data_IF_103379881104
#
_entry.id   IF_103379881104
#
_cell.length_a   1.000
_cell.length_b   1.000
_cell.length_c   1.000
_cell.angle_alpha   90.00
_cell.angle_beta   90.00
_cell.angle_gamma   90.00
#
_symmetry.space_group_name_H-M   'P 1'
#
loop_
_entity.id
_entity.type
_entity.pdbx_description
1 polymer ?
#
# COMPACT_ATOMS: atom_id res chain seq x y z
N UNK A 1 0.01 -17.71 -14.92
CA UNK A 1 -0.44 -16.56 -15.41
C UNK A 1 -1.76 -15.67 -15.15
N UNK A 2 -0.77 -14.74 -14.35
CA UNK A 2 -2.11 -13.85 -14.25
C UNK A 2 -2.82 -13.34 -15.39
N UNK A 3 -4.52 -12.69 -15.32
CA UNK A 3 -5.06 -12.09 -16.62
C UNK A 3 -4.38 -10.61 -16.17
N UNK A 4 -3.94 -10.24 -17.31
CA UNK A 4 -3.56 -8.64 -17.56
C UNK A 4 -5.03 -7.69 -17.19
N UNK A 5 -4.63 -6.85 -15.58
CA UNK A 5 -5.74 -6.36 -15.09
C UNK A 5 -5.81 -4.65 -15.26
N UNK A 6 -4.44 -3.96 -16.51
CA UNK A 6 -4.16 -3.17 -17.15
C UNK A 6 -5.21 -2.23 -17.60
N UNK A 7 -6.43 -2.88 -18.00
CA UNK A 7 -7.83 -2.07 -18.51
C UNK A 7 -8.35 -1.98 -17.17
N UNK A 8 -8.66 -2.09 -15.94
CA UNK A 8 -9.70 -2.24 -14.52
C UNK A 8 -9.69 -0.73 -14.45
N UNK A 9 -10.61 0.15 -14.64
CA UNK A 9 -10.29 1.20 -13.00
C UNK A 9 -10.44 0.55 -12.03
N UNK A 10 -9.64 -0.09 -11.34
CA UNK A 10 -9.80 -0.02 -9.80
C UNK A 10 -9.66 0.87 -8.81
N UNK A 11 -10.58 1.57 -8.50
CA UNK A 11 -10.94 2.86 -7.69
C UNK A 11 -10.40 2.25 -5.98
N UNK A 12 -10.79 1.11 -6.01
CA UNK A 12 -10.91 0.77 -4.19
C UNK A 12 -9.86 -0.72 -4.52
N UNK A 13 -9.24 -0.84 -3.46
CA UNK A 13 -8.83 -2.65 -3.02
C UNK A 13 -8.91 -2.41 -1.79
N UNK A 14 -9.47 -3.42 -1.37
CA UNK A 14 -9.66 -4.11 0.05
C UNK A 14 -9.04 -5.22 0.25
N UNK A 15 -8.15 -5.37 1.46
CA UNK A 15 -6.97 -6.76 1.55
C UNK A 15 -7.79 -7.58 3.00
N UNK A 16 -8.59 -8.18 3.16
CA UNK A 16 -8.66 -9.14 3.95
C UNK A 16 -7.57 -10.30 4.50
N UNK A 17 -7.23 -10.62 5.41
CA UNK A 17 -6.38 -11.44 6.23
C UNK A 17 -4.36 -10.86 5.71
N UNK A 18 -4.04 -11.71 6.90
CA UNK A 18 -2.31 -11.14 6.95
C UNK A 18 -1.63 -11.71 6.10
N UNK A 19 -1.98 -12.72 4.94
CA UNK A 19 -1.22 -13.04 3.74
C UNK A 19 -1.62 -12.32 2.75
N UNK A 20 -2.10 -11.61 2.39
CA UNK A 20 -2.47 -11.12 1.42
C UNK A 20 -1.82 -9.73 1.62
N UNK A 21 -1.35 -8.74 2.41
CA UNK A 21 -0.92 -7.15 2.46
C UNK A 21 0.19 -7.13 1.51
N UNK A 22 1.12 -8.61 2.35
CA UNK A 22 2.60 -8.62 1.75
C UNK A 22 2.58 -8.35 -0.19
N UNK A 23 1.70 -9.13 -0.62
CA UNK A 23 1.25 -9.68 -2.32
C UNK A 23 0.54 -7.78 -2.55
N UNK A 24 -0.41 -7.28 -1.72
CA UNK A 24 -1.18 -6.56 -2.20
C UNK A 24 -0.20 -5.11 -2.20
N UNK A 25 0.52 -5.16 -1.24
CA UNK A 25 1.89 -4.02 -1.34
C UNK A 25 3.34 -4.03 -2.05
N UNK A 26 3.42 -5.38 -3.08
CA UNK A 26 3.76 -5.47 -4.30
C UNK A 26 3.59 -5.15 -5.34
N UNK A 27 1.71 -5.54 -5.71
CA UNK A 27 1.01 -5.02 -6.45
C UNK A 27 0.68 -3.52 -6.58
N UNK A 28 0.53 -2.81 -5.19
CA UNK A 28 1.11 -1.26 -5.13
C UNK A 28 2.21 -0.79 -4.90
N UNK A 29 3.10 -1.24 -5.51
CA UNK A 29 5.02 -1.53 -4.72
C UNK A 29 5.74 -0.96 -5.51
N UNK A 30 5.92 -1.87 -7.17
CA UNK A 30 6.73 -2.05 -7.96
C UNK A 30 7.78 -1.15 -8.33
N UNK A 31 9.18 -1.58 -7.81
CA UNK A 31 10.25 -0.42 -8.59
C UNK A 31 11.60 -1.22 -8.68
N UNK A 32 12.13 -2.30 -7.96
CA UNK A 32 12.13 -2.55 -6.37
C UNK A 32 12.79 -1.52 -5.42
N UNK A 33 13.73 -2.07 -4.44
CA UNK A 33 15.17 -2.40 -4.49
C UNK A 33 15.36 -3.79 -3.94
N UNK A 34 14.36 -4.68 -3.13
CA UNK A 34 14.62 -6.40 -2.76
C UNK A 34 12.56 -6.62 -2.60
N UNK A 35 12.26 -7.32 -3.72
CA UNK A 35 10.78 -8.10 -3.67
C UNK A 35 11.50 -9.29 -3.14
N UNK A 36 10.48 -10.09 -2.44
CA UNK A 36 10.25 -11.16 -1.93
C UNK A 36 10.54 -11.92 -3.01
N UNK A 37 11.45 -13.10 -3.07
CA UNK A 37 11.51 -14.07 -4.17
C UNK A 37 9.93 -14.43 -5.04
N UNK A 38 10.38 -14.70 -6.30
CA UNK A 38 9.45 -15.32 -6.99
C UNK A 38 8.00 -14.14 -7.55
N UNK A 39 8.55 -12.75 -7.11
CA UNK A 39 7.61 -11.23 -7.36
C UNK A 39 7.83 -10.92 -8.68
N UNK A 40 7.19 -11.08 -9.59
CA UNK A 40 7.48 -10.62 -11.19
C UNK A 40 8.00 -9.27 -11.45
N UNK A 41 9.44 -9.13 -12.46
CA UNK A 41 9.82 -7.61 -12.26
C UNK A 41 8.78 -7.01 -13.67
N UNK A 42 7.63 -6.84 -13.11
CA UNK A 42 6.48 -6.15 -14.24
C UNK A 42 7.07 -4.52 -13.71
N UNK A 43 7.23 -4.04 -15.17
CA UNK A 43 7.28 -2.57 -14.92
C UNK A 43 5.69 -1.82 -14.83
N UNK A 44 4.69 -2.38 -15.33
CA UNK A 44 3.77 -2.17 -15.75
C UNK A 44 2.81 -2.36 -14.10
N UNK A 45 2.65 -1.37 -13.42
CA UNK A 45 1.48 -1.09 -12.38
C UNK A 45 0.06 -2.07 -12.64
N UNK A 46 -0.32 -2.80 -11.88
CA UNK A 46 -1.95 -3.13 -12.83
C UNK A 46 -2.66 -2.56 -11.93
N UNK A 47 -2.36 -1.67 -11.28
CA UNK A 47 -4.01 -0.71 -10.56
C UNK A 47 -3.58 0.60 -10.50
N UNK A 48 -3.09 1.46 -11.38
CA UNK A 48 -2.58 3.06 -11.44
C UNK A 48 -3.58 3.56 -11.12
N UNK A 49 -5.17 3.23 -11.40
CA UNK A 49 -6.39 3.51 -11.13
C UNK A 49 -6.96 3.95 -9.26
N UNK A 50 -6.02 3.39 -8.82
CA UNK A 50 -6.17 3.37 -7.05
C UNK A 50 -6.04 4.67 -6.22
N UNK A 51 -7.34 4.80 -6.48
CA UNK A 51 -7.22 6.21 -5.46
C UNK A 51 -7.57 5.36 -3.88
N UNK A 52 -8.21 4.15 -3.48
CA UNK A 52 -8.23 3.96 -1.84
C UNK A 52 -7.74 2.39 -1.70
N UNK A 53 -7.16 2.32 -0.76
CA UNK A 53 -6.70 1.00 -0.29
C UNK A 53 -7.29 0.72 0.81
N UNK A 54 -8.39 0.07 1.25
CA UNK A 54 -8.42 -0.94 2.74
C UNK A 54 -7.65 -2.52 3.34
N UNK A 55 -7.10 -2.06 4.32
CA UNK A 55 -6.42 -3.35 4.96
C UNK A 55 -7.29 -3.57 6.39
N UNK A 56 -7.49 -4.97 6.48
CA UNK A 56 -8.37 -5.41 7.38
C UNK A 56 -7.62 -6.32 8.39
N UNK A 57 -7.93 -6.51 9.52
CA UNK A 57 -7.52 -8.06 10.43
C UNK A 57 -6.25 -8.58 9.99
N UNK A 58 -5.08 -7.67 9.77
CA UNK A 58 -3.52 -8.23 9.76
C UNK A 58 -2.61 -7.23 10.71
N UNK A 59 -1.71 -8.13 11.13
CA UNK A 59 -0.34 -7.77 11.60
C UNK A 59 -0.11 -6.71 9.97
N UNK A 60 0.19 -5.68 10.17
CA UNK A 60 1.03 -4.27 9.41
C UNK A 60 2.27 -3.98 9.78
N UNK A 61 2.97 -4.00 8.81
CA UNK A 61 4.45 -3.34 9.37
C UNK A 61 4.05 -2.23 8.72
N UNK A 62 4.15 -1.03 9.37
CA UNK A 62 3.65 0.49 9.05
C UNK A 62 4.61 0.96 8.28
N UNK A 63 5.82 0.73 8.82
CA UNK A 63 7.27 1.38 7.93
C UNK A 63 7.32 0.84 6.41
N UNK A 64 6.70 -0.53 6.55
CA UNK A 64 6.61 -1.05 4.92
C UNK A 64 5.55 -0.62 4.15
N UNK A 65 4.33 0.05 4.53
CA UNK A 65 3.55 0.26 4.09
C UNK A 65 3.73 1.62 3.40
N UNK A 66 4.49 2.49 4.70
CA UNK A 66 4.96 3.80 4.12
C UNK A 66 5.80 4.16 2.70
N UNK A 67 6.74 3.51 2.99
CA UNK A 67 7.89 3.28 2.39
C UNK A 67 7.26 2.90 0.75
N UNK A 68 6.66 1.69 0.68
CA UNK A 68 6.30 0.81 -0.61
C UNK A 68 5.37 2.30 -1.27
N UNK A 69 3.95 3.23 -0.49
CA UNK A 69 3.48 3.81 -0.95
C UNK A 69 4.32 5.02 -1.16
N UNK A 70 5.15 5.70 -0.59
CA UNK A 70 6.19 6.69 -0.84
C UNK A 70 6.69 6.45 -2.58
N UNK A 71 7.27 4.90 -2.68
CA UNK A 71 7.64 4.63 -4.10
C UNK A 71 6.38 4.80 -5.27
N UNK A 72 5.28 4.45 -4.95
CA UNK A 72 4.24 4.20 -5.59
C UNK A 72 4.08 5.68 -6.15
N UNK A 73 3.75 6.50 -5.14
CA UNK A 73 3.47 8.48 -5.09
C UNK A 73 4.56 8.69 -6.07
N UNK A 74 5.63 8.79 -5.88
CA UNK A 74 7.20 8.92 -6.19
C UNK A 74 6.57 8.60 -8.10
N UNK A 75 6.22 7.37 -8.29
CA UNK A 75 6.10 6.79 -9.65
C UNK A 75 4.76 7.35 -10.42
N UNK A 76 3.82 7.62 -9.97
CA UNK A 76 2.54 7.90 -10.58
C UNK A 76 2.43 9.35 -10.65
N UNK A 77 3.40 10.21 -9.85
CA UNK A 77 3.91 11.54 -9.85
C UNK A 77 4.63 11.90 -11.26
N UNK A 78 5.94 10.91 -11.58
CA UNK A 78 6.59 11.26 -12.63
C UNK A 78 5.96 10.96 -13.99
N UNK A 79 4.46 9.70 -14.08
CA UNK A 79 4.14 9.14 -15.01
C UNK A 79 3.10 10.14 -15.18
N UNK A 80 2.64 11.40 -14.61
CA UNK A 80 1.41 12.22 -14.66
C UNK A 80 -0.02 11.77 -14.10
N UNK A 81 0.30 10.24 -13.82
CA UNK A 81 -0.92 8.88 -13.81
C UNK A 81 -1.75 9.42 -12.08
N UNK A 82 -2.92 8.80 -12.39
CA UNK A 82 -4.01 9.22 -10.89
C UNK A 82 -2.97 8.75 -9.54
N UNK A 83 -2.83 9.17 -8.59
CA UNK A 83 -2.31 9.01 -7.40
C UNK A 83 -3.28 7.88 -6.03
N UNK A 84 -2.01 7.33 -4.99
CA UNK A 84 -3.29 6.95 -4.02
C UNK A 84 -3.54 7.97 -2.98
N UNK A 85 -4.76 7.97 -2.57
CA UNK A 85 -5.17 9.53 -2.21
C UNK A 85 -5.88 9.18 -0.99
N UNK A 86 -6.27 7.53 -0.24
CA UNK A 86 -6.83 7.06 1.28
C UNK A 86 -6.14 5.87 1.39
N UNK A 87 -5.63 5.50 2.59
CA UNK A 87 -5.47 4.48 3.04
C UNK A 87 -6.31 4.15 4.70
N UNK A 88 -7.28 3.15 4.52
CA UNK A 88 -8.10 2.66 5.74
C UNK A 88 -7.23 1.21 6.42
N UNK A 89 -6.90 1.22 7.47
CA UNK A 89 -6.63 0.22 8.14
C UNK A 89 -7.63 0.03 9.42
N UNK A 90 -8.04 -1.32 9.44
CA UNK A 90 -9.46 -1.64 10.15
C UNK A 90 -8.98 -2.82 11.21
N UNK A 91 -9.18 -2.65 12.52
CA UNK A 91 -8.69 -4.04 13.21
C UNK A 91 -7.62 -4.43 12.99
N UNK A 92 -6.25 -3.73 12.55
CA UNK A 92 -5.03 -3.88 12.63
C UNK A 92 -4.15 -4.29 13.28
N UNK A 93 -2.93 -4.96 13.38
CA UNK A 93 -2.21 -4.61 14.45
C UNK A 93 -0.76 -4.31 13.97
N UNK A 94 -0.21 -3.15 14.39
CA UNK A 94 0.55 -2.09 14.07
C UNK A 94 1.90 -2.47 13.97
N UNK A 95 2.90 -2.61 14.07
CA UNK A 95 4.06 -2.79 13.98
C UNK A 95 5.41 -2.01 13.21
N UNK A 96 6.48 -1.74 13.39
CA UNK A 96 7.31 -1.25 12.92
C UNK A 96 7.89 0.23 12.92
N UNK A 97 6.66 1.02 13.40
CA UNK A 97 6.85 2.45 13.63
C UNK A 97 5.46 2.99 14.37
N UNK A 98 5.80 4.22 14.93
CA UNK A 98 4.25 4.85 15.94
C UNK A 98 3.82 5.45 14.07
N UNK A 99 1.98 5.34 14.89
CA UNK A 99 1.08 5.40 13.20
C UNK A 99 1.37 7.08 13.33
N UNK A 100 1.34 7.87 14.40
CA UNK A 100 1.23 9.17 13.44
C UNK A 100 2.64 9.90 12.99
N UNK A 101 3.64 9.13 12.90
CA UNK A 101 4.70 9.33 11.98
C UNK A 101 4.73 8.50 10.75
N UNK A 102 3.63 7.70 10.72
CA UNK A 102 3.57 7.33 8.94
C UNK A 102 2.35 8.19 8.88
N UNK A 103 1.72 8.32 8.99
CA UNK A 103 0.49 9.80 8.92
C UNK A 103 1.07 10.92 8.28
N UNK A 104 2.02 11.11 9.17
CA UNK A 104 2.46 12.65 8.52
C UNK A 104 3.64 12.17 7.45
N UNK A 105 4.25 11.28 7.32
CA UNK A 105 4.71 10.48 6.28
C UNK A 105 4.32 10.90 4.99
N UNK A 106 3.06 10.24 5.00
CA UNK A 106 1.80 9.95 3.78
C UNK A 106 1.00 11.21 4.01
N UNK A 107 1.15 11.94 4.69
CA UNK A 107 0.60 13.21 4.11
C UNK A 107 1.41 13.97 3.39
N UNK A 108 2.58 13.84 3.45
CA UNK A 108 3.43 14.86 3.13
C UNK A 108 3.49 14.21 1.19
N UNK A 109 2.70 13.10 0.94
CA UNK A 109 2.58 12.32 -0.26
C UNK A 109 1.65 12.63 -0.44
N UNK A 110 0.46 13.32 -0.12
CA UNK A 110 -0.53 13.73 -0.26
C UNK A 110 -1.96 12.66 -0.42
N UNK A 111 -1.18 11.45 1.00
CA UNK A 111 -2.14 10.45 0.95
C UNK A 111 -2.58 10.65 2.73
N UNK A 112 -3.95 10.45 2.38
CA UNK A 112 -4.52 10.41 4.44
C UNK A 112 -4.35 9.15 4.81
N UNK A 113 -3.61 8.54 5.59
CA UNK A 113 -3.65 7.38 6.27
C UNK A 113 -4.76 7.63 7.01
N UNK A 114 -5.29 6.44 7.61
CA UNK A 114 -6.80 6.42 9.00
C UNK A 114 -7.07 5.47 9.45
N UNK A 115 -7.24 4.75 10.66
CA UNK A 115 -7.15 3.75 11.33
C UNK A 115 -8.66 3.66 12.27
N UNK A 116 -8.95 2.34 11.99
CA UNK A 116 -9.96 2.22 12.93
C UNK A 116 -10.11 0.75 13.61
N UNK A 117 -9.91 0.82 15.33
CA UNK A 117 -10.13 -0.45 15.99
C UNK A 117 -8.61 -0.86 16.05
N UNK A 118 -7.74 -0.31 15.36
CA UNK A 118 -6.22 -1.19 15.34
C UNK A 118 -5.94 -0.87 16.75
N UNK A 119 -4.81 -1.78 16.67
CA UNK A 119 -3.93 -2.15 18.27
C UNK A 119 -1.90 -1.97 17.96
N UNK A 120 -1.67 -1.42 18.57
CA UNK A 120 0.06 -1.47 18.72
C UNK A 120 0.96 -2.52 19.15
N UNK A 121 1.90 -2.75 19.12
CA UNK A 121 3.14 -3.33 19.83
C UNK A 121 3.79 -2.24 20.25
N UNK A 122 3.91 -2.28 21.58
CA UNK A 122 4.47 -1.49 22.13
C UNK A 122 6.21 -1.41 22.10
N UNK A 123 7.23 -0.27 21.95
CA UNK A 123 8.46 -0.73 21.79
C UNK A 123 8.84 -0.51 23.08
#
# INVERSE_FOLDING_TARGET
MFPRLANVDVRRIWVTSAGGVGAVLALIGSSSPTLPSGTPENTEWPFESVQGLIIEESQLNVRVLTRVVGIRQKYLRASSKSWLKRILLVNCHLIGMAFSKAEKELAALGVVLTEIGCSYSRR
#
